data_IF_041425980394
#
_entry.id   IF_041425980394
#
_cell.length_a   1.000
_cell.length_b   1.000
_cell.length_c   1.000
_cell.angle_alpha   90.00
_cell.angle_beta   90.00
_cell.angle_gamma   90.00
#
_symmetry.space_group_name_H-M   'P 1'
#
loop_
_entity.id
_entity.type
_entity.pdbx_description
1 polymer ?
#
# COMPACT_ATOMS: atom_id res chain seq x y z
N UNK A 1 0.76 -18.34 -0.38
CA UNK A 1 0.61 -17.44 -1.43
C UNK A 1 1.08 -16.29 -0.92
N UNK A 2 1.85 -15.74 -2.23
CA UNK A 2 2.42 -13.89 -1.92
C UNK A 2 0.99 -13.22 -1.75
N UNK A 3 0.85 -12.01 -0.86
CA UNK A 3 -0.01 -11.42 -0.87
C UNK A 3 0.83 -9.86 -1.51
N UNK A 4 0.10 -9.59 -2.45
CA UNK A 4 -0.02 -8.27 -2.99
C UNK A 4 -0.32 -7.02 -2.65
N UNK A 5 -0.71 -7.02 -1.24
CA UNK A 5 -1.46 -5.60 -0.68
C UNK A 5 -0.40 -4.66 -1.29
N UNK A 6 0.46 -4.61 -0.21
CA UNK A 6 1.30 -3.85 -0.58
C UNK A 6 1.29 -3.35 -2.10
N UNK A 7 1.59 -3.93 -3.44
CA UNK A 7 1.80 -3.41 -4.80
C UNK A 7 0.89 -2.92 -4.75
N UNK A 8 -0.87 -3.51 -4.73
CA UNK A 8 -2.57 -2.95 -4.89
C UNK A 8 -2.43 -1.41 -3.91
N UNK A 9 -1.84 -1.58 -2.95
CA UNK A 9 -1.93 0.03 -2.56
C UNK A 9 -1.12 1.07 -2.95
N UNK A 10 -0.23 0.52 -3.74
CA UNK A 10 0.86 1.88 -4.88
C UNK A 10 -0.24 2.05 -5.68
N UNK A 11 -0.69 1.05 -6.53
CA UNK A 11 -1.12 1.11 -7.64
C UNK A 11 -2.56 2.23 -7.37
N UNK A 12 -3.00 1.75 -6.29
CA UNK A 12 -4.49 2.37 -6.42
C UNK A 12 -4.30 3.81 -6.08
N UNK A 13 -3.10 4.15 -5.18
CA UNK A 13 -2.92 5.67 -4.52
C UNK A 13 -2.44 6.45 -5.88
N UNK A 14 -1.93 5.97 -6.69
CA UNK A 14 -1.35 6.58 -8.47
C UNK A 14 -2.54 6.66 -9.07
N UNK A 15 -3.46 5.56 -9.17
CA UNK A 15 -4.62 5.99 -10.14
C UNK A 15 -5.70 6.98 -9.65
N UNK A 16 -6.02 7.46 -7.93
CA UNK A 16 -6.19 8.19 -7.46
C UNK A 16 -5.49 10.21 -7.43
N UNK A 17 -4.53 9.72 -7.91
CA UNK A 17 -3.53 10.96 -8.62
C UNK A 17 -3.77 11.18 -9.64
N UNK A 18 -4.00 10.31 -10.29
CA UNK A 18 -3.68 9.89 -11.92
C UNK A 18 -5.23 11.04 -12.16
N UNK A 19 -6.03 10.51 -11.72
CA UNK A 19 -7.76 10.60 -12.16
C UNK A 19 -7.94 12.11 -11.75
N UNK A 20 -7.89 13.21 -12.64
CA UNK A 20 -7.61 14.15 -12.35
C UNK A 20 -9.01 14.89 -13.16
N UNK A 21 -9.44 16.31 -12.53
CA UNK A 21 -10.65 16.92 -13.55
C UNK A 21 -11.60 16.73 -12.28
N UNK A 22 -12.56 17.77 -12.32
CA UNK A 22 -14.01 18.13 -11.26
C UNK A 22 -15.20 17.60 -11.82
N UNK A 23 -14.96 17.04 -12.77
CA UNK A 23 -16.62 16.53 -12.88
C UNK A 23 -16.82 14.93 -12.50
N UNK A 24 -18.28 15.39 -11.95
CA UNK A 24 -19.15 14.25 -11.01
C UNK A 24 -18.63 12.94 -11.55
N UNK A 25 -17.84 12.20 -12.50
CA UNK A 25 -17.62 10.95 -12.76
C UNK A 25 -16.03 10.94 -12.00
N UNK A 26 -14.81 11.25 -12.39
CA UNK A 26 -13.36 11.65 -11.17
C UNK A 26 -13.76 12.13 -10.22
N UNK A 27 -14.83 12.81 -9.67
CA UNK A 27 -15.10 12.41 -8.20
C UNK A 27 -15.80 11.35 -8.04
N UNK A 28 -16.27 10.75 -8.41
CA UNK A 28 -16.98 9.17 -7.90
C UNK A 28 -16.33 8.44 -7.91
N UNK A 29 -15.18 8.61 -9.05
CA UNK A 29 -13.99 7.31 -9.13
C UNK A 29 -12.86 7.74 -8.15
N UNK A 30 -12.69 8.77 -8.05
CA UNK A 30 -11.73 9.15 -6.31
C UNK A 30 -12.47 8.71 -5.46
N UNK A 31 -13.38 8.75 -4.93
CA UNK A 31 -14.53 8.36 -3.89
C UNK A 31 -14.24 6.82 -3.52
N UNK A 32 -14.37 5.94 -4.79
CA UNK A 32 -14.23 4.59 -4.64
C UNK A 32 -13.17 4.51 -4.77
N UNK A 33 -11.61 4.91 -5.31
CA UNK A 33 -10.33 4.72 -5.12
C UNK A 33 -10.34 4.54 -3.45
N UNK A 34 -10.70 5.85 -2.91
CA UNK A 34 -10.70 6.18 -0.97
C UNK A 34 -10.90 4.47 -0.50
N UNK A 35 -11.94 4.43 -0.69
CA UNK A 35 -12.15 3.11 -0.16
C UNK A 35 -11.87 1.91 -0.25
N UNK A 36 -11.17 2.05 -1.75
CA UNK A 36 -10.27 0.56 -1.83
C UNK A 36 -8.89 0.56 -0.92
N UNK A 37 -8.54 1.96 -0.89
CA UNK A 37 -7.41 2.39 -0.40
C UNK A 37 -7.34 1.60 0.86
N UNK A 38 -8.73 1.78 1.43
CA UNK A 38 -8.38 1.58 3.02
C UNK A 38 -8.81 0.27 3.35
N UNK A 39 -9.67 -0.43 2.41
CA UNK A 39 -9.75 -1.50 2.18
C UNK A 39 -8.28 -2.72 1.90
N UNK A 40 -7.72 -2.22 1.33
CA UNK A 40 -6.56 -2.98 0.86
C UNK A 40 -5.72 -3.04 2.40
N UNK A 41 -5.48 -1.37 2.92
CA UNK A 41 -4.45 -1.12 3.98
C UNK A 41 -5.25 -2.37 5.32
N UNK A 42 -6.57 -2.31 5.41
CA UNK A 42 -6.96 -2.96 6.58
C UNK A 42 -6.60 -4.69 6.29
N UNK A 43 -6.79 -4.70 5.15
CA UNK A 43 -5.76 -6.58 4.22
C UNK A 43 -4.63 -6.92 4.96
N UNK A 44 -4.01 -5.55 4.40
CA UNK A 44 -2.46 -5.92 4.70
C UNK A 44 -2.18 -5.73 6.29
N UNK A 45 -2.31 -4.90 6.97
CA UNK A 45 -2.48 -4.89 8.48
C UNK A 45 -3.10 -6.26 9.24
N UNK A 46 -4.07 -6.90 8.61
CA UNK A 46 -4.38 -8.50 9.23
C UNK A 46 -2.95 -9.17 9.01
N UNK A 47 -2.76 -9.77 8.04
CA UNK A 47 -1.88 -10.12 7.52
C UNK A 47 -0.49 -10.30 8.55
N UNK A 48 -0.44 -11.20 9.01
CA UNK A 48 0.57 -11.75 9.72
C UNK A 48 2.04 -10.92 8.99
N UNK A 49 2.70 -10.03 10.13
CA UNK A 49 4.22 -9.55 9.18
C UNK A 49 4.74 -10.58 9.74
N UNK A 50 5.06 -11.40 8.29
CA UNK A 50 5.51 -12.60 8.29
C UNK A 50 7.23 -12.00 8.59
N UNK A 51 7.10 -12.88 10.16
CA UNK A 51 8.73 -12.42 11.10
C UNK A 51 9.47 -12.05 10.31
N UNK A 52 9.47 -10.32 10.75
CA UNK A 52 10.30 -9.68 9.67
C UNK A 52 11.64 -9.88 10.09
N UNK A 53 12.64 -10.70 9.07
CA UNK A 53 13.69 -11.47 9.69
C UNK A 53 14.28 -9.87 10.19
N UNK A 54 15.12 -9.20 11.32
CA UNK A 54 15.36 -8.60 11.93
C UNK A 54 17.08 -9.11 11.51
N UNK A 55 17.37 -7.97 10.45
CA UNK A 55 18.88 -7.86 9.98
C UNK A 55 19.55 -7.29 11.28
N UNK A 56 20.20 -8.55 11.70
CA UNK A 56 21.66 -7.76 12.15
C UNK A 56 22.54 -7.02 11.81
N UNK A 57 22.78 -5.43 12.30
CA UNK A 57 23.93 -4.66 11.94
C UNK A 57 25.44 -5.52 12.08
N UNK A 58 25.94 -5.90 10.94
CA UNK A 58 27.13 -6.40 11.18
C UNK A 58 27.77 -5.28 12.01
N UNK A 59 28.55 -5.73 13.13
CA UNK A 59 29.53 -5.36 14.17
C UNK A 59 30.68 -5.13 13.86
N UNK A 60 31.15 -4.08 12.90
CA UNK A 60 32.15 -3.77 12.99
C UNK A 60 33.21 -4.10 13.66
N UNK A 61 34.01 -5.57 12.97
CA UNK A 61 35.19 -5.75 13.97
C UNK A 61 36.29 -4.59 13.67
N UNK A 62 36.39 -3.83 14.96
CA UNK A 62 38.08 -2.76 14.37
C UNK A 62 38.92 -3.25 14.75
N UNK A 63 39.45 -3.55 14.02
CA UNK A 63 41.00 -4.28 13.74
C UNK A 63 42.03 -2.85 14.82
#
# INVERSE_FOLDING_TARGET
>A
MTSYFSAARVHLDRAYHYLRGDDPMSRRGREALDLLIEAVAVEELKQPRQEAGVLMFPNGRRF
#
